data_IF_180783501858
#
_entry.id   IF_180783501858
#
_cell.length_a   1.000
_cell.length_b   1.000
_cell.length_c   1.000
_cell.angle_alpha   90.00
_cell.angle_beta   90.00
_cell.angle_gamma   90.00
#
_symmetry.space_group_name_H-M   'P 1'
#
loop_
_entity.id
_entity.type
_entity.pdbx_description
1 polymer ?
#
# COMPACT_ATOMS: atom_id res chain seq x y z
N UNK A 1 -14.77 20.73 -9.81
CA UNK A 1 -16.49 20.94 -9.54
C UNK A 1 -16.48 19.26 -10.29
N UNK A 2 -17.05 17.88 -10.10
CA UNK A 2 -17.55 17.91 -8.41
C UNK A 2 -16.58 16.74 -8.05
N UNK A 3 -16.10 16.92 -6.63
CA UNK A 3 -15.48 15.93 -5.88
C UNK A 3 -16.55 14.81 -5.64
N UNK A 4 -16.21 13.74 -5.90
CA UNK A 4 -16.68 12.26 -5.87
C UNK A 4 -15.81 11.82 -4.02
N UNK A 5 -15.92 11.82 -3.24
CA UNK A 5 -15.07 11.49 -2.15
C UNK A 5 -15.87 9.97 -1.73
N UNK A 6 -14.85 9.15 -2.06
CA UNK A 6 -14.78 7.54 -1.68
C UNK A 6 -15.02 7.14 -0.01
N UNK A 7 -15.58 8.31 0.79
CA UNK A 7 -15.31 7.64 1.93
C UNK A 7 -17.32 7.23 1.85
N UNK A 8 -16.95 5.46 1.66
CA UNK A 8 -17.70 4.46 1.64
C UNK A 8 -18.19 4.03 2.89
N UNK A 9 -19.34 5.04 3.83
CA UNK A 9 -19.70 4.18 4.83
C UNK A 9 -20.35 3.21 5.09
N UNK A 10 -19.48 2.03 4.13
CA UNK A 10 -20.61 0.24 3.45
C UNK A 10 -21.02 -0.14 4.97
N UNK A 11 -20.68 -0.15 6.24
CA UNK A 11 -21.01 -0.78 6.97
C UNK A 11 -22.53 -0.65 7.65
N UNK A 12 -23.14 1.18 7.26
CA UNK A 12 -24.61 1.59 7.58
C UNK A 12 -25.44 1.21 6.83
N UNK A 13 -25.17 0.41 5.50
CA UNK A 13 -26.20 0.36 4.61
C UNK A 13 -26.84 -0.95 4.51
N UNK A 14 -27.91 -0.79 4.24
CA UNK A 14 -28.94 -2.22 3.71
C UNK A 14 -28.50 -2.51 2.51
N UNK A 15 -28.95 -3.93 2.29
CA UNK A 15 -28.33 -4.69 1.07
C UNK A 15 -28.76 -3.56 -0.17
N UNK A 16 -30.43 -3.51 0.11
CA UNK A 16 -30.84 -2.53 -0.96
C UNK A 16 -30.57 -1.48 -1.27
N UNK A 17 -30.26 -0.57 0.00
CA UNK A 17 -29.76 0.87 -0.61
C UNK A 17 -27.70 0.34 -1.71
N UNK A 18 -27.42 -0.62 -0.93
CA UNK A 18 -26.06 -1.03 -1.94
C UNK A 18 -26.33 -1.12 -3.35
N UNK A 19 -27.29 -1.81 -3.35
CA UNK A 19 -28.17 -2.21 -4.84
C UNK A 19 -28.34 -0.80 -5.44
N UNK A 20 -29.17 -0.28 -4.84
CA UNK A 20 -29.63 1.49 -5.38
C UNK A 20 -28.95 2.31 -5.82
N UNK A 21 -27.79 2.65 -4.75
CA UNK A 21 -26.38 2.80 -5.13
C UNK A 21 -25.63 2.89 -6.30
N UNK A 22 -25.31 1.22 -6.14
CA UNK A 22 -24.37 0.40 -7.43
C UNK A 22 -24.93 1.16 -8.83
N UNK A 23 -26.26 0.53 -9.22
CA UNK A 23 -27.55 1.60 -10.30
C UNK A 23 -26.64 2.46 -10.36
N UNK A 24 -26.65 3.33 -9.22
CA UNK A 24 -26.76 5.38 -9.32
C UNK A 24 -25.21 5.47 -10.33
N UNK A 25 -24.39 4.48 -9.53
CA UNK A 25 -22.85 4.54 -9.82
C UNK A 25 -22.91 4.20 -11.59
N UNK A 26 -23.53 2.83 -12.09
CA UNK A 26 -23.84 2.35 -13.06
C UNK A 26 -24.26 3.49 -14.29
N UNK A 27 -25.44 4.63 -14.16
CA UNK A 27 -25.80 4.80 -14.68
C UNK A 27 -25.33 6.55 -14.91
N UNK A 28 -24.65 6.88 -13.66
CA UNK A 28 -23.66 8.27 -13.81
C UNK A 28 -22.75 7.95 -14.96
N UNK A 29 -21.82 6.33 -14.48
CA UNK A 29 -20.81 6.25 -15.30
C UNK A 29 -20.79 6.02 -16.50
N UNK A 30 -21.96 5.34 -16.81
CA UNK A 30 -22.48 5.24 -18.42
C UNK A 30 -22.38 6.90 -19.38
N UNK A 31 -23.58 7.29 -18.41
CA UNK A 31 -23.70 8.60 -18.97
C UNK A 31 -22.14 9.48 -18.75
N UNK A 32 -21.44 9.51 -18.29
CA UNK A 32 -19.88 10.28 -18.36
C UNK A 32 -19.42 9.62 -19.52
N UNK A 33 -19.31 8.60 -19.51
CA UNK A 33 -18.56 7.79 -20.43
C UNK A 33 -19.10 8.05 -21.69
N UNK A 34 -20.56 8.22 -22.50
CA UNK A 34 -21.10 8.60 -23.54
C UNK A 34 -21.02 10.04 -23.81
N UNK A 35 -20.82 10.85 -22.62
CA UNK A 35 -20.32 12.29 -22.96
C UNK A 35 -19.03 12.50 -23.39
N UNK A 36 -17.68 11.74 -22.56
CA UNK A 36 -16.37 11.75 -23.12
C UNK A 36 -16.37 11.17 -24.53
N UNK A 37 -17.32 10.48 -25.22
CA UNK A 37 -17.28 9.63 -26.69
C UNK A 37 -17.99 10.74 -27.57
N UNK A 38 -18.57 11.40 -27.33
CA UNK A 38 -19.17 12.58 -27.82
C UNK A 38 -18.42 13.45 -28.66
N UNK A 39 -18.49 13.45 -30.26
CA UNK A 39 -17.51 14.24 -31.07
C UNK A 39 -16.08 13.80 -30.97
N UNK A 40 -15.56 12.33 -30.97
CA UNK A 40 -14.86 11.87 -31.45
C UNK A 40 -14.37 11.61 -32.68
N UNK A 41 -13.15 12.22 -33.49
CA UNK A 41 -12.88 11.80 -34.85
C UNK A 41 -12.58 10.56 -34.69
N UNK A 42 -12.88 9.82 -36.27
CA UNK A 42 -12.60 8.47 -36.55
C UNK A 42 -11.52 7.94 -36.08
N UNK A 43 -10.02 8.83 -36.89
CA UNK A 43 -8.97 8.84 -37.20
C UNK A 43 -8.40 8.74 -35.76
N UNK A 44 -8.70 9.36 -34.69
CA UNK A 44 -8.23 10.27 -33.52
C UNK A 44 -8.80 9.24 -32.67
N UNK A 45 -9.54 8.23 -32.72
CA UNK A 45 -10.57 7.34 -32.05
C UNK A 45 -9.14 6.45 -31.62
N UNK A 46 -7.97 6.15 -32.58
CA UNK A 46 -7.46 4.66 -33.02
C UNK A 46 -5.46 5.92 -32.08
N UNK A 47 -5.43 6.95 -31.32
CA UNK A 47 -4.24 7.37 -31.06
C UNK A 47 -3.94 7.46 -30.01
N UNK A 48 -3.02 7.07 -29.13
CA UNK A 48 -2.68 7.23 -27.48
C UNK A 48 -1.31 6.53 -27.39
N UNK A 49 -0.75 7.66 -26.46
CA UNK A 49 0.41 7.18 -26.26
C UNK A 49 0.79 5.81 -25.21
N UNK A 50 -0.50 5.57 -24.36
CA UNK A 50 -0.85 4.10 -23.71
C UNK A 50 -1.89 3.47 -24.01
N UNK A 51 -2.95 3.81 -24.26
CA UNK A 51 -4.29 3.39 -24.06
C UNK A 51 -5.07 4.57 -25.41
N UNK A 52 -5.55 3.79 -26.83
CA UNK A 52 -6.56 4.24 -27.53
C UNK A 52 -7.79 4.62 -27.06
N UNK A 53 -8.88 6.03 -27.38
CA UNK A 53 -10.08 5.13 -27.01
C UNK A 53 -11.03 4.28 -27.75
N UNK A 54 -9.99 3.71 -28.64
CA UNK A 54 -10.87 1.96 -29.45
C UNK A 54 -10.14 1.26 -28.25
N UNK A 55 -8.91 0.90 -27.37
CA UNK A 55 -8.26 0.21 -26.56
C UNK A 55 -9.41 0.17 -25.35
N UNK A 56 -9.76 1.44 -25.23
CA UNK A 56 -10.11 1.89 -23.94
C UNK A 56 -11.83 1.37 -24.08
N UNK A 57 -12.52 1.10 -25.33
CA UNK A 57 -13.62 0.56 -25.64
C UNK A 57 -13.31 -0.94 -25.45
N UNK A 58 -12.32 -1.48 -25.94
CA UNK A 58 -12.49 -3.15 -26.01
C UNK A 58 -12.52 -3.80 -24.73
N UNK A 59 -12.01 -2.72 -24.06
CA UNK A 59 -11.60 -2.77 -21.97
C UNK A 59 -12.88 -2.91 -21.42
N UNK A 60 -13.28 -1.65 -21.91
CA UNK A 60 -14.74 -1.75 -21.16
C UNK A 60 -15.81 -2.88 -21.71
N UNK A 61 -15.48 -3.41 -22.87
CA UNK A 61 -16.33 -4.80 -23.41
C UNK A 61 -17.13 -5.57 -21.61
N UNK A 62 -17.95 -5.67 -21.18
CA UNK A 62 -17.77 -6.12 -20.33
C UNK A 62 -18.62 -7.47 -20.70
N UNK A 63 -19.10 -7.73 -22.01
CA UNK A 63 -19.83 -9.12 -21.93
C UNK A 63 -19.83 -10.54 -20.96
N UNK A 64 -19.00 -10.64 -21.23
CA UNK A 64 -18.23 -11.99 -20.17
C UNK A 64 -18.72 -11.99 -18.91
N UNK A 65 -18.50 -10.42 -18.40
CA UNK A 65 -19.00 -10.66 -17.37
C UNK A 65 -19.81 -10.12 -16.69
N UNK A 66 -21.19 -9.89 -17.86
CA UNK A 66 -22.29 -9.91 -17.69
C UNK A 66 -23.13 -11.01 -17.27
N UNK A 67 -22.96 -12.00 -18.28
CA UNK A 67 -22.98 -13.30 -18.99
C UNK A 67 -22.58 -14.01 -17.21
N UNK A 68 -21.60 -13.71 -16.73
CA UNK A 68 -21.36 -15.03 -15.83
C UNK A 68 -22.17 -13.90 -14.91
N UNK A 69 -22.86 -12.83 -14.03
CA UNK A 69 -23.48 -12.73 -13.62
C UNK A 69 -24.88 -12.84 -13.65
N UNK A 70 -25.47 -13.01 -15.24
CA UNK A 70 -26.74 -13.49 -15.29
C UNK A 70 -26.55 -15.51 -15.05
N UNK A 71 -25.78 -15.43 -15.00
CA UNK A 71 -25.62 -17.08 -15.00
C UNK A 71 -25.43 -17.57 -13.46
N UNK A 72 -24.43 -16.32 -12.48
CA UNK A 72 -25.00 -16.62 -10.85
C UNK A 72 -26.24 -16.22 -10.48
N UNK A 73 -27.01 -14.90 -11.50
CA UNK A 73 -28.65 -14.77 -10.71
C UNK A 73 -29.76 -16.03 -11.35
N UNK A 74 -29.21 -16.70 -12.78
CA UNK A 74 -30.26 -17.88 -12.84
C UNK A 74 -30.22 -19.02 -11.96
N UNK A 75 -28.90 -18.95 -11.32
CA UNK A 75 -28.15 -20.51 -10.64
C UNK A 75 -27.87 -21.39 -11.20
N UNK A 76 -27.34 -21.19 -12.67
CA UNK A 76 -26.79 -21.50 -14.08
C UNK A 76 -25.16 -22.02 -13.25
N UNK A 77 -24.87 -21.20 -12.70
CA UNK A 77 -23.37 -20.75 -11.75
C UNK A 77 -23.39 -20.49 -10.59
N UNK A 78 -22.89 -20.96 -9.58
CA UNK A 78 -22.90 -20.79 -8.09
C UNK A 78 -21.97 -19.30 -7.79
N UNK A 79 -21.55 -18.91 -8.50
CA UNK A 79 -19.87 -18.20 -8.17
C UNK A 79 -19.43 -17.84 -9.28
N UNK A 80 -18.56 -16.56 -9.78
CA UNK A 80 -17.25 -16.52 -10.56
C UNK A 80 -16.58 -17.40 -10.56
N UNK A 81 -16.34 -17.83 -11.71
CA UNK A 81 -15.29 -18.59 -11.42
C UNK A 81 -13.54 -17.98 -10.35
N UNK A 82 -13.60 -19.35 -9.65
CA UNK A 82 -12.77 -18.16 -8.81
C UNK A 82 -11.27 -17.53 -9.55
N UNK A 83 -10.64 -16.34 -9.13
CA UNK A 83 -9.18 -16.27 -10.00
C UNK A 83 -8.74 -17.38 -9.50
N UNK A 84 -8.03 -17.97 -10.85
CA UNK A 84 -7.53 -19.50 -10.71
C UNK A 84 -6.33 -19.06 -10.30
N UNK A 85 -5.33 -19.74 -9.39
CA UNK A 85 -4.21 -19.20 -9.15
C UNK A 85 -3.42 -19.23 -10.77
N UNK A 86 -2.77 -17.84 -10.77
CA UNK A 86 -2.34 -17.68 -11.89
C UNK A 86 -1.47 -18.62 -12.63
N UNK A 87 -0.82 -19.57 -12.07
CA UNK A 87 -0.13 -20.88 -13.14
C UNK A 87 -0.72 -21.56 -13.56
N UNK A 88 -2.28 -21.60 -13.29
CA UNK A 88 -3.20 -22.97 -14.00
C UNK A 88 -3.39 -22.51 -15.37
N UNK A 89 -4.00 -20.91 -15.51
CA UNK A 89 -3.86 -20.35 -16.68
C UNK A 89 -2.67 -20.57 -17.72
N UNK A 90 -1.63 -19.86 -16.82
CA UNK A 90 -0.26 -19.71 -17.81
C UNK A 90 -0.24 -21.66 -18.20
N UNK A 91 -0.27 -22.62 -17.59
CA UNK A 91 -0.20 -23.39 -18.31
C UNK A 91 -1.34 -24.14 -19.07
N UNK A 92 -2.12 -23.87 -18.81
CA UNK A 92 -3.54 -23.95 -20.30
C UNK A 92 -3.41 -23.10 -21.45
N UNK A 93 -2.73 -21.41 -21.07
CA UNK A 93 -2.56 -21.04 -22.20
C UNK A 93 -1.17 -21.30 -22.93
N UNK A 94 -0.25 -22.31 -22.79
CA UNK A 94 0.85 -22.71 -22.66
C UNK A 94 0.59 -24.23 -23.69
N UNK A 95 0.21 -24.42 -23.54
CA UNK A 95 -0.52 -25.56 -23.87
C UNK A 95 -1.15 -25.43 -25.06
N UNK A 96 -2.29 -24.33 -24.93
CA UNK A 96 -3.06 -24.22 -26.20
C UNK A 96 -2.08 -23.49 -27.18
N UNK A 97 -1.14 -22.68 -27.05
CA UNK A 97 0.05 -22.32 -27.94
C UNK A 97 0.76 -23.15 -28.63
N UNK A 98 1.25 -24.50 -27.82
CA UNK A 98 2.20 -25.70 -28.32
C UNK A 98 0.55 -26.59 -29.17
N UNK A 99 -0.17 -26.54 -29.09
CA UNK A 99 -0.80 -27.61 -29.94
C UNK A 99 -1.59 -26.72 -31.19
N UNK A 100 -1.55 -25.14 -31.45
CA UNK A 100 -1.70 -24.71 -32.02
C UNK A 100 -0.09 -24.46 -33.24
N UNK A 101 0.42 -24.49 -32.95
CA UNK A 101 1.68 -24.61 -33.21
C UNK A 101 2.18 -25.60 -33.93
N UNK A 102 1.60 -27.16 -33.42
CA UNK A 102 2.15 -28.30 -34.26
C UNK A 102 0.33 -28.48 -35.32
N UNK A 103 -0.05 -27.71 -35.16
CA UNK A 103 -1.41 -28.22 -35.93
C UNK A 103 -0.65 -26.49 -37.39
N UNK A 104 -0.31 -25.54 -37.26
CA UNK A 104 0.13 -24.87 -37.92
C UNK A 104 1.14 -25.35 -39.22
N UNK A 105 2.41 -26.18 -38.12
CA UNK A 105 3.26 -26.84 -38.99
C UNK A 105 2.59 -28.26 -39.97
N UNK A 106 1.69 -28.71 -38.93
CA UNK A 106 1.24 -29.62 -40.18
C UNK A 106 0.56 -29.15 -40.93
N UNK A 107 -0.10 -28.29 -41.03
CA UNK A 107 -0.56 -27.64 -42.28
C UNK A 107 -0.23 -27.15 -43.43
N UNK A 108 1.32 -26.24 -43.06
CA UNK A 108 2.52 -25.93 -43.87
C UNK A 108 2.95 -27.07 -44.75
N UNK A 109 3.61 -27.94 -44.13
CA UNK A 109 4.19 -29.00 -44.20
C UNK A 109 2.84 -29.57 -45.88
N UNK A 110 2.10 -30.03 -45.22
CA UNK A 110 0.84 -30.22 -46.29
C UNK A 110 0.41 -30.04 -47.38
N UNK A 111 0.73 -28.30 -47.61
CA UNK A 111 0.69 -27.75 -48.84
C UNK A 111 1.38 -28.02 -50.06
N UNK A 112 0.82 -27.94 -51.09
CA UNK A 112 1.92 -28.21 -52.87
C UNK A 112 2.11 -26.72 -53.24
N UNK A 113 3.16 -26.46 -54.14
CA UNK A 113 3.42 -25.24 -54.61
C UNK A 113 2.29 -24.89 -55.40
N UNK A 114 1.44 -25.19 -55.80
CA UNK A 114 0.24 -24.71 -56.28
C UNK A 114 -0.70 -23.81 -55.11
N UNK A 115 -0.77 -24.56 -54.41
CA UNK A 115 -1.34 -23.81 -53.23
C UNK A 115 -0.88 -22.82 -52.33
N UNK A 116 0.52 -23.25 -52.33
CA UNK A 116 1.76 -21.82 -51.82
C UNK A 116 1.55 -20.34 -52.56
N UNK A 117 1.53 -20.77 -54.03
CA UNK A 117 1.01 -19.72 -55.17
C UNK A 117 0.07 -19.09 -55.06
N UNK A 118 -1.33 -19.44 -54.13
CA UNK A 118 -2.55 -18.55 -53.91
C UNK A 118 -2.38 -17.18 -53.59
N UNK A 119 -3.26 -16.24 -54.14
CA UNK A 119 -3.07 -15.24 -53.41
C UNK A 119 -3.82 -14.90 -52.40
N UNK A 120 -3.50 -14.47 -50.81
CA UNK A 120 -3.91 -14.58 -49.95
C UNK A 120 -4.70 -13.14 -49.65
N UNK A 121 -3.87 -12.10 -49.74
CA UNK A 121 -4.16 -10.63 -49.25
C UNK A 121 -4.41 -9.81 -50.73
N UNK A 122 -4.99 -9.08 -51.23
CA UNK A 122 -5.00 -8.07 -52.24
C UNK A 122 -3.80 -6.53 -51.51
N UNK A 123 -3.42 -5.60 -52.57
CA UNK A 123 -2.83 -4.63 -52.43
C UNK A 123 -3.57 -3.64 -52.00
N UNK A 124 -3.70 -3.05 -50.56
CA UNK A 124 -4.44 -1.98 -49.59
C UNK A 124 -3.53 -0.64 -50.43
N UNK A 125 -3.98 0.56 -50.71
CA UNK A 125 -3.57 1.72 -50.92
C UNK A 125 -3.34 2.39 -49.60
N UNK A 126 -4.54 2.53 -48.55
CA UNK A 126 -4.39 3.06 -47.65
C UNK A 126 -3.16 2.82 -46.43
N UNK A 127 -2.81 1.86 -46.46
CA UNK A 127 -2.21 1.52 -45.34
C UNK A 127 -0.48 1.26 -46.60
N UNK A 128 -0.43 1.16 -47.17
CA UNK A 128 0.73 0.67 -48.40
C UNK A 128 1.48 -0.58 -48.07
N UNK A 129 -0.19 -1.70 -47.84
CA UNK A 129 0.06 -2.68 -47.65
C UNK A 129 0.49 -3.64 -49.03
N UNK A 130 1.36 -4.14 -49.35
CA UNK A 130 1.36 -5.08 -50.56
C UNK A 130 0.51 -6.25 -50.89
N UNK A 131 0.16 -6.74 -51.76
CA UNK A 131 -0.08 -7.82 -52.28
C UNK A 131 0.36 -9.16 -51.82
N UNK A 132 0.02 -10.10 -51.37
CA UNK A 132 0.69 -11.38 -50.80
C UNK A 132 0.51 -12.88 -51.57
N UNK A 133 1.10 -13.35 -51.87
CA UNK A 133 0.50 -15.07 -52.03
C UNK A 133 0.33 -15.77 -50.56
N UNK A 134 -0.04 -17.13 -50.56
CA UNK A 134 0.12 -17.87 -49.39
C UNK A 134 1.81 -17.90 -48.93
N UNK A 135 2.46 -18.34 -49.26
CA UNK A 135 3.66 -18.21 -49.05
C UNK A 135 4.07 -16.73 -48.50
N UNK A 136 4.03 -16.02 -48.68
CA UNK A 136 4.27 -14.90 -48.70
C UNK A 136 3.83 -14.62 -47.29
N UNK A 137 2.75 -14.60 -46.94
CA UNK A 137 1.97 -14.81 -45.59
C UNK A 137 2.34 -15.62 -44.65
N UNK A 138 2.70 -16.62 -45.20
CA UNK A 138 3.16 -17.99 -43.88
C UNK A 138 4.61 -17.53 -43.28
N UNK A 139 5.50 -17.14 -44.21
CA UNK A 139 7.11 -16.66 -44.46
C UNK A 139 7.11 -15.49 -43.25
N UNK A 140 5.91 -14.73 -43.37
CA UNK A 140 5.60 -13.60 -42.50
C UNK A 140 5.35 -13.50 -40.53
N UNK A 141 4.28 -14.66 -41.34
CA UNK A 141 3.77 -15.17 -39.69
C UNK A 141 4.74 -16.14 -38.84
N UNK A 142 5.47 -17.01 -40.00
CA UNK A 142 6.47 -17.87 -39.20
C UNK A 142 7.61 -17.16 -38.25
N UNK A 143 8.15 -16.21 -38.62
CA UNK A 143 8.61 -15.38 -37.73
C UNK A 143 8.53 -15.07 -36.36
N UNK A 144 6.57 -14.65 -36.44
CA UNK A 144 6.33 -13.77 -35.44
C UNK A 144 6.16 -14.38 -33.64
N UNK A 145 6.46 -15.61 -33.50
CA UNK A 145 6.69 -16.36 -32.19
C UNK A 145 7.75 -15.79 -31.57
N UNK A 146 8.55 -15.75 -32.54
CA UNK A 146 10.26 -15.49 -32.36
C UNK A 146 10.39 -14.03 -32.22
N UNK A 147 9.60 -13.14 -33.04
CA UNK A 147 9.60 -12.00 -32.37
C UNK A 147 8.94 -11.63 -31.15
N UNK A 148 7.90 -12.28 -30.94
CA UNK A 148 7.72 -12.03 -29.34
C UNK A 148 7.83 -12.75 -28.20
N UNK A 149 8.90 -13.79 -28.65
CA UNK A 149 9.72 -14.23 -27.63
C UNK A 149 10.77 -13.56 -27.38
N UNK A 150 11.30 -12.72 -28.25
CA UNK A 150 12.52 -11.76 -27.87
C UNK A 150 11.94 -10.67 -27.03
N UNK A 151 10.59 -9.91 -27.04
CA UNK A 151 9.66 -8.96 -26.44
C UNK A 151 9.79 -9.75 -24.64
N UNK A 152 9.04 -10.92 -24.96
CA UNK A 152 9.12 -11.94 -22.94
C UNK A 152 10.34 -11.63 -22.70
N UNK A 153 11.48 -12.09 -23.67
CA UNK A 153 12.58 -11.98 -22.73
C UNK A 153 13.33 -10.74 -22.23
N UNK A 154 12.98 -9.39 -23.35
CA UNK A 154 13.28 -8.10 -22.60
C UNK A 154 12.78 -8.10 -21.09
N UNK A 155 11.00 -7.90 -21.38
CA UNK A 155 9.65 -7.28 -20.58
C UNK A 155 10.80 -8.22 -19.47
N UNK A 156 11.03 -9.77 -19.60
CA UNK A 156 11.19 -10.44 -18.54
C UNK A 156 12.45 -9.49 -17.72
N UNK A 157 13.53 -8.89 -18.02
CA UNK A 157 14.95 -8.12 -17.85
C UNK A 157 14.10 -7.04 -16.74
N UNK A 158 13.27 -6.10 -17.66
CA UNK A 158 12.28 -4.75 -17.32
C UNK A 158 12.18 -5.58 -16.04
N UNK A 159 11.06 -5.96 -15.69
CA UNK A 159 10.31 -7.02 -14.53
C UNK A 159 11.65 -7.35 -13.58
N UNK A 160 12.90 -7.66 -13.91
CA UNK A 160 13.38 -8.25 -13.11
C UNK A 160 14.37 -7.06 -12.08
N UNK A 161 14.13 -6.27 -13.24
CA UNK A 161 14.96 -4.78 -12.49
C UNK A 161 13.80 -4.27 -11.64
N UNK A 162 12.73 -4.00 -12.28
CA UNK A 162 11.55 -3.25 -11.53
C UNK A 162 11.61 -3.80 -9.99
N UNK A 163 11.57 -5.48 -10.32
CA UNK A 163 11.24 -6.40 -9.20
C UNK A 163 11.93 -5.93 -7.88
N UNK A 164 13.37 -5.21 -8.02
CA UNK A 164 14.83 -5.17 -7.55
C UNK A 164 14.41 -3.72 -6.78
N UNK A 165 13.39 -2.91 -7.31
CA UNK A 165 13.53 -1.19 -7.04
C UNK A 165 12.33 -0.74 -6.50
N UNK A 166 11.21 -1.53 -6.68
CA UNK A 166 9.89 -1.03 -6.67
C UNK A 166 9.40 -2.11 -5.03
N UNK A 167 9.60 -3.28 -5.02
CA UNK A 167 9.24 -4.28 -4.04
C UNK A 167 9.59 -3.53 -2.59
N UNK A 168 10.04 -2.21 -2.41
CA UNK A 168 10.16 -1.63 -1.24
C UNK A 168 8.77 -0.80 -0.20
N UNK A 169 8.76 -1.37 0.44
CA UNK A 169 7.44 -0.57 1.29
C UNK A 169 8.11 0.77 1.60
N UNK A 170 7.71 2.54 1.40
CA UNK A 170 8.18 3.16 1.86
C UNK A 170 7.50 3.53 3.34
N UNK A 171 8.14 3.85 4.19
CA UNK A 171 7.86 4.52 5.41
C UNK A 171 8.25 5.54 5.97
N UNK A 172 7.71 6.69 5.88
CA UNK A 172 7.96 7.84 5.64
C UNK A 172 7.77 8.51 7.47
N UNK A 173 8.70 9.58 7.94
CA UNK A 173 8.09 9.87 9.26
C UNK A 173 7.48 11.60 8.31
N UNK A 174 6.37 12.08 9.28
CA UNK A 174 6.52 13.46 8.90
C UNK A 174 6.34 14.53 9.87
N UNK A 175 7.40 14.03 11.31
CA UNK A 175 7.85 15.03 11.56
C UNK A 175 6.41 15.12 13.09
N UNK A 176 6.68 16.26 13.91
CA UNK A 176 6.12 16.21 15.23
C UNK A 176 4.05 16.27 14.96
N UNK A 177 3.85 16.79 13.68
CA UNK A 177 3.15 17.00 13.47
C UNK A 177 2.41 18.49 12.66
N UNK A 178 3.20 19.65 12.65
CA UNK A 178 3.77 20.76 11.84
C UNK A 178 3.81 20.42 10.68
N UNK A 179 2.59 20.52 9.87
CA UNK A 179 2.93 20.37 8.26
C UNK A 179 3.89 20.54 7.30
N UNK A 180 4.74 22.19 8.21
CA UNK A 180 5.60 22.52 7.46
C UNK A 180 6.79 21.81 8.17
N UNK A 181 7.07 20.97 8.93
CA UNK A 181 7.99 19.56 9.46
C UNK A 181 7.71 18.33 8.39
N UNK A 182 7.20 18.57 7.90
CA UNK A 182 7.37 17.57 6.98
C UNK A 182 8.43 17.19 5.51
N UNK A 183 9.32 16.38 5.94
CA UNK A 183 10.27 16.50 4.77
C UNK A 183 10.04 16.49 3.38
N UNK A 184 10.47 17.40 2.26
CA UNK A 184 10.22 17.76 1.16
C UNK A 184 10.15 16.12 0.58
N UNK A 185 11.04 15.21 0.71
CA UNK A 185 11.41 14.05 -0.15
C UNK A 185 9.79 13.10 0.19
N UNK A 186 9.53 13.25 1.52
CA UNK A 186 7.93 12.53 1.57
C UNK A 186 7.02 12.84 1.33
N UNK A 187 6.99 14.52 1.31
CA UNK A 187 6.02 15.30 0.27
C UNK A 187 5.61 14.96 -1.45
N UNK A 188 6.53 14.98 -1.72
CA UNK A 188 6.87 14.50 -3.53
C UNK A 188 6.30 12.99 -3.31
N UNK A 189 6.96 12.04 -2.55
CA UNK A 189 6.11 10.63 -2.67
C UNK A 189 4.78 10.66 -2.54
N UNK A 190 4.41 10.96 -1.60
CA UNK A 190 3.06 11.15 -1.29
C UNK A 190 2.06 11.28 -2.31
N UNK A 191 2.21 12.15 -3.45
CA UNK A 191 1.49 12.25 -4.34
C UNK A 191 1.55 11.46 -5.93
N UNK A 192 2.13 10.39 -5.54
CA UNK A 192 2.81 9.43 -6.63
C UNK A 192 2.41 8.02 -5.92
N UNK A 193 2.22 7.78 -4.94
CA UNK A 193 1.92 7.01 -3.33
C UNK A 193 0.61 5.99 -4.04
N UNK A 194 0.23 4.68 -4.50
CA UNK A 194 -1.18 4.02 -5.05
C UNK A 194 -2.10 4.21 -3.35
N UNK A 195 -1.15 3.83 -2.36
CA UNK A 195 -2.20 3.75 -1.27
C UNK A 195 -1.05 4.32 -0.26
N UNK A 196 -1.80 5.14 0.56
CA UNK A 196 -1.15 5.66 1.99
C UNK A 196 -1.61 5.24 3.14
N UNK A 197 -0.86 4.57 3.77
CA UNK A 197 -1.50 4.01 5.39
C UNK A 197 -0.73 5.15 6.45
N UNK A 198 -1.53 5.16 7.41
CA UNK A 198 -1.29 5.77 8.43
C UNK A 198 -2.26 6.04 9.29
N UNK A 199 -1.82 6.51 11.11
CA UNK A 199 -2.94 6.54 11.93
C UNK A 199 -3.85 7.50 11.28
N UNK A 200 -5.04 7.99 12.28
CA UNK A 200 -5.99 9.21 12.20
C UNK A 200 -5.05 10.64 11.04
N UNK A 201 -4.05 10.61 12.48
CA UNK A 201 -3.23 12.07 13.13
C UNK A 201 -2.37 11.90 11.85
N UNK A 202 -1.70 10.70 11.97
CA UNK A 202 -0.56 11.25 10.54
C UNK A 202 -0.82 11.80 9.24
N UNK A 203 -2.48 10.68 8.79
CA UNK A 203 -3.50 11.06 7.08
C UNK A 203 -3.68 12.43 7.13
N UNK A 204 -4.24 13.17 8.60
CA UNK A 204 -4.39 14.64 8.76
C UNK A 204 -3.61 15.40 8.20
N UNK A 205 -2.13 15.18 8.57
CA UNK A 205 -0.77 16.11 8.74
C UNK A 205 -0.62 16.03 7.18
N UNK A 206 -0.65 14.63 6.40
CA UNK A 206 0.14 14.52 5.41
C UNK A 206 -1.48 14.57 4.15
N UNK A 207 -2.53 14.66 4.27
CA UNK A 207 -3.45 14.73 3.54
C UNK A 207 -3.91 15.38 2.47
N UNK A 208 -2.82 17.08 2.60
CA UNK A 208 -2.82 18.05 1.27
C UNK A 208 -1.69 17.70 0.47
N UNK A 209 -1.47 16.60 0.39
CA UNK A 209 -0.30 15.98 -0.43
C UNK A 209 -0.44 14.52 -1.12
N UNK A 210 -1.71 13.86 -0.55
CA UNK A 210 -2.36 12.41 -0.81
C UNK A 210 -2.99 12.90 -2.14
N UNK A 211 -2.91 11.93 -3.08
CA UNK A 211 -4.39 12.17 -4.58
C UNK A 211 -4.10 10.82 -4.60
N UNK A 212 -4.54 9.65 -3.53
CA UNK A 212 -4.61 8.36 -4.03
C UNK A 212 -5.37 7.51 -2.49
N UNK A 213 -5.70 6.47 -2.13
CA UNK A 213 -6.68 5.70 -1.30
C UNK A 213 -5.66 6.24 -0.03
N UNK A 214 -6.08 6.93 1.20
CA UNK A 214 -6.40 6.76 2.68
C UNK A 214 -6.16 5.50 3.29
N UNK A 215 -5.72 4.41 3.91
CA UNK A 215 -5.71 3.51 4.71
C UNK A 215 -5.83 3.64 6.36
N UNK A 216 -6.69 4.05 7.00
CA UNK A 216 -6.47 4.64 8.16
C UNK A 216 -6.16 3.03 9.14
N UNK A 217 -4.63 3.45 9.39
CA UNK A 217 -4.05 2.26 10.53
C UNK A 217 -4.29 2.82 12.16
N UNK A 218 -4.81 1.66 12.57
CA UNK A 218 -5.35 1.52 14.06
C UNK A 218 -5.33 0.09 14.55
N UNK A 219 -5.02 -0.21 16.19
CA UNK A 219 -4.03 -1.53 16.48
C UNK A 219 -5.38 -2.90 16.01
N UNK A 220 -6.68 -2.40 15.66
CA UNK A 220 -7.42 -3.80 15.23
C UNK A 220 -7.48 -4.11 14.33
N UNK A 221 -6.99 -3.22 13.41
CA UNK A 221 -6.89 -3.66 11.71
C UNK A 221 -5.31 -3.69 11.09
N UNK A 222 -4.31 -3.45 12.01
CA UNK A 222 -3.13 -3.74 11.79
C UNK A 222 -2.43 -4.94 11.18
N UNK A 223 -2.49 -5.69 11.66
CA UNK A 223 -2.13 -7.49 11.39
C UNK A 223 -2.64 -7.55 9.77
N UNK A 224 -4.12 -7.00 9.24
CA UNK A 224 -5.11 -7.26 7.92
C UNK A 224 -3.68 -6.25 7.06
N UNK A 225 -3.67 -4.95 7.65
CA UNK A 225 -3.02 -4.13 6.71
C UNK A 225 -1.77 -4.29 6.61
N UNK A 226 -1.07 -4.99 7.49
CA UNK A 226 0.54 -5.35 7.33
C UNK A 226 0.22 -6.33 5.87
N UNK A 227 -0.97 -7.52 5.87
CA UNK A 227 -1.02 -8.57 4.93
C UNK A 227 -1.48 -7.26 3.88
N UNK A 228 -1.72 -6.81 3.79
CA UNK A 228 -2.35 -6.20 2.26
C UNK A 228 -0.93 -5.10 1.79
N UNK A 229 -0.35 -4.62 2.70
CA UNK A 229 1.23 -3.86 2.79
C UNK A 229 2.07 -4.95 1.54
N UNK A 230 2.03 -6.24 2.17
CA UNK A 230 2.68 -7.30 1.92
C UNK A 230 2.35 -7.73 0.05
N UNK A 231 0.45 -7.97 0.14
CA UNK A 231 -0.03 -8.44 -1.49
C UNK A 231 0.21 -7.08 -2.31
N UNK A 232 0.18 -6.25 -2.30
CA UNK A 232 0.15 -4.98 -2.58
C UNK A 232 1.70 -4.25 -3.66
N UNK A 233 2.75 -4.59 -2.36
CA UNK A 233 3.94 -4.39 -3.53
C UNK A 233 4.29 -5.40 -3.82
N UNK A 234 3.98 -6.99 -3.61
CA UNK A 234 4.04 -8.09 -4.36
C UNK A 234 3.48 -8.04 -5.91
N UNK A 235 2.63 -7.11 -5.35
CA UNK A 235 2.00 -6.88 -7.33
C UNK A 235 2.53 -5.85 -7.72
N UNK A 236 3.05 -5.30 -6.92
CA UNK A 236 4.30 -3.79 -8.24
C UNK A 236 3.04 -2.69 -7.53
N UNK A 237 2.38 -2.67 -6.45
CA UNK A 237 1.52 -1.73 -5.97
C UNK A 237 2.37 -0.52 -5.39
N UNK A 238 2.67 0.84 -4.91
CA UNK A 238 3.37 1.47 -4.22
C UNK A 238 2.33 1.66 -2.80
N UNK A 239 3.04 1.05 -1.75
CA UNK A 239 2.64 1.55 -0.51
C UNK A 239 3.33 2.34 0.18
N UNK A 240 2.79 3.55 0.54
CA UNK A 240 3.48 4.29 1.69
C UNK A 240 2.89 3.92 3.44
N UNK A 241 3.64 4.02 4.16
CA UNK A 241 3.53 3.96 5.25
C UNK A 241 3.80 5.71 5.88
N UNK A 242 3.09 6.06 6.69
CA UNK A 242 3.30 7.47 7.20
C UNK A 242 3.20 7.28 9.02
N UNK A 243 3.96 8.09 9.23
CA UNK A 243 4.12 8.17 10.90
C UNK A 243 4.21 9.27 11.36
N UNK A 244 4.05 9.71 12.60
CA UNK A 244 3.73 11.16 13.45
C UNK A 244 5.07 11.43 13.93
N UNK A 245 6.06 11.88 13.77
CA UNK A 245 7.49 11.74 14.74
C UNK A 245 8.51 10.43 13.18
N UNK A 246 9.78 10.35 14.16
CA UNK A 246 10.49 9.67 13.00
C UNK A 246 10.23 7.91 13.59
N UNK A 247 9.99 7.61 12.10
CA UNK A 247 9.00 5.85 12.00
C UNK A 247 10.48 4.73 13.16
N UNK A 248 11.31 5.00 13.19
CA UNK A 248 12.52 4.47 14.09
C UNK A 248 12.12 4.90 15.48
N UNK A 249 11.62 5.72 15.94
CA UNK A 249 11.00 5.90 17.48
C UNK A 249 9.65 5.65 17.47
N UNK A 250 8.59 6.32 16.85
CA UNK A 250 7.40 6.17 17.19
C UNK A 250 6.00 4.56 16.67
N UNK A 251 7.35 4.23 15.54
CA UNK A 251 6.59 2.79 15.06
C UNK A 251 7.77 1.87 14.73
N UNK A 252 8.49 1.39 16.22
CA UNK A 252 9.66 0.79 15.50
C UNK A 252 9.42 -1.15 15.68
N UNK A 253 7.95 -1.13 16.27
CA UNK A 253 7.01 -2.44 16.18
C UNK A 253 6.56 -2.79 14.61
N UNK A 254 5.87 -2.04 14.15
CA UNK A 254 5.63 -1.57 12.84
C UNK A 254 6.62 -2.01 11.75
N UNK A 255 7.59 -1.24 11.91
CA UNK A 255 8.64 -1.12 11.36
C UNK A 255 9.16 -2.67 10.85
N UNK A 256 9.46 -2.95 12.16
CA UNK A 256 10.02 -4.81 12.26
C UNK A 256 8.98 -5.50 11.93
N UNK A 257 7.84 -5.67 11.82
CA UNK A 257 6.92 -6.45 11.00
C UNK A 257 7.16 -6.26 9.35
N UNK A 258 6.85 -4.90 9.04
CA UNK A 258 7.15 -4.71 7.63
C UNK A 258 8.57 -5.24 7.14
N UNK A 259 10.07 -5.07 7.80
CA UNK A 259 11.25 -5.61 7.27
C UNK A 259 11.06 -7.03 7.51
N UNK A 260 10.32 -7.65 8.34
CA UNK A 260 9.94 -9.22 8.45
C UNK A 260 9.07 -9.73 7.12
N UNK A 261 8.73 -8.74 6.52
CA UNK A 261 7.09 -9.22 5.32
C UNK A 261 7.28 -9.16 4.38
N UNK A 262 8.31 -7.99 3.75
CA UNK A 262 8.33 -7.66 2.29
C UNK A 262 9.91 -7.71 1.70
N UNK A 263 10.11 -7.49 0.97
CA UNK A 263 11.57 -8.27 0.10
C UNK A 263 12.67 -6.46 0.66
N UNK A 264 12.14 -5.61 1.13
CA UNK A 264 13.26 -4.28 1.26
C UNK A 264 11.73 -3.27 2.00
N UNK A 265 12.79 -2.50 2.72
CA UNK A 265 11.82 -1.55 3.44
C UNK A 265 12.67 -0.01 2.74
N UNK A 266 12.53 0.88 3.09
CA UNK A 266 13.05 2.42 2.64
C UNK A 266 12.38 3.10 3.49
N UNK A 267 12.91 3.53 4.19
CA UNK A 267 12.84 4.57 5.47
C UNK A 267 13.10 6.05 5.40
N UNK A 268 11.87 7.01 5.50
CA UNK A 268 12.82 8.61 5.22
C UNK A 268 12.30 8.93 6.49
N UNK A 269 13.71 9.00 7.05
CA UNK A 269 13.61 10.10 8.60
C UNK A 269 12.58 11.06 8.93
N UNK A 270 12.28 11.52 10.13
CA UNK A 270 11.84 13.19 10.42
C UNK A 270 12.29 13.29 11.96
N UNK A 271 12.00 14.54 12.22
CA UNK A 271 12.22 14.89 13.64
C UNK A 271 11.45 14.42 14.52
N UNK A 272 11.45 13.80 15.30
CA UNK A 272 10.99 12.33 16.16
C UNK A 272 10.45 13.74 17.45
N UNK A 273 9.65 12.86 18.48
CA UNK A 273 9.21 13.24 19.86
C UNK A 273 9.86 13.28 20.76
N UNK A 274 11.26 12.18 20.90
CA UNK A 274 12.13 11.55 21.73
C UNK A 274 13.46 12.66 22.01
N UNK A 275 13.30 14.21 20.67
CA UNK A 275 14.10 15.70 20.83
C UNK A 275 13.39 16.22 21.15
N UNK A 276 11.94 16.51 20.83
CA UNK A 276 10.83 17.95 21.66
C UNK A 276 11.15 17.33 22.68
N UNK A 277 10.68 16.38 23.56
CA UNK A 277 10.60 15.73 24.89
C UNK A 277 11.73 16.09 25.84
N UNK A 278 12.85 15.47 25.25
CA UNK A 278 14.41 16.04 26.09
C UNK A 278 14.64 17.51 26.20
N UNK A 279 14.16 18.26 24.90
CA UNK A 279 14.31 19.33 24.98
C UNK A 279 13.48 20.59 26.27
N UNK A 280 12.24 19.75 26.11
CA UNK A 280 11.37 20.68 27.04
C UNK A 280 11.76 20.17 28.73
N UNK A 281 12.70 19.68 29.00
CA UNK A 281 13.21 19.02 30.32
C UNK A 281 14.25 19.49 30.67
N UNK A 282 15.39 19.93 29.41
CA UNK A 282 16.42 20.55 29.66
C UNK A 282 17.46 19.16 29.47
N UNK A 283 17.44 18.13 28.78
CA UNK A 283 17.97 16.78 28.80
C UNK A 283 18.94 16.71 27.06
N UNK A 284 19.92 16.04 27.89
CA UNK A 284 21.10 15.90 26.40
C UNK A 284 20.34 14.14 25.82
N UNK A 285 20.40 14.09 24.88
CA UNK A 285 19.91 12.81 24.15
C UNK A 285 21.02 11.87 24.78
N UNK A 286 22.28 12.08 25.44
CA UNK A 286 23.19 11.16 25.68
C UNK A 286 23.34 10.96 26.71
N UNK A 287 22.35 11.49 27.81
CA UNK A 287 22.17 10.91 29.10
C UNK A 287 20.34 10.40 29.41
N UNK A 288 19.75 10.45 27.73
CA UNK A 288 18.48 9.52 27.96
C UNK A 288 18.61 8.33 27.63
N UNK A 289 17.15 7.45 27.08
CA UNK A 289 16.85 6.15 26.42
C UNK A 289 15.61 6.17 25.65
N UNK A 290 15.39 6.62 24.41
CA UNK A 290 14.48 6.46 23.58
C UNK A 290 13.57 4.89 23.78
N UNK A 291 12.55 5.00 24.34
CA UNK A 291 11.90 3.53 23.99
C UNK A 291 10.04 4.05 23.60
N UNK A 292 9.36 3.32 23.07
CA UNK A 292 8.29 2.93 22.66
C UNK A 292 7.27 2.10 23.06
N UNK A 293 6.29 2.58 24.06
CA UNK A 293 5.13 1.97 24.64
C UNK A 293 4.52 0.44 24.27
N UNK A 294 4.86 0.45 23.10
CA UNK A 294 5.01 -1.16 22.25
C UNK A 294 5.70 -1.66 22.92
N UNK A 295 7.24 -0.96 23.20
CA UNK A 295 8.19 -2.63 23.58
C UNK A 295 8.11 -1.82 24.99
N UNK A 296 7.01 -2.23 25.70
CA UNK A 296 7.10 -1.61 27.42
C UNK A 296 7.42 -2.70 27.76
N UNK A 297 7.66 -3.98 27.33
CA UNK A 297 7.90 -5.42 28.36
C UNK A 297 9.18 -5.38 27.82
N UNK A 298 9.39 -4.73 26.81
CA UNK A 298 11.04 -5.55 26.83
C UNK A 298 11.84 -4.26 27.93
N UNK A 299 11.59 -3.20 28.34
CA UNK A 299 12.30 -2.57 28.94
C UNK A 299 11.89 -2.72 30.24
N UNK A 300 11.24 -3.15 30.80
CA UNK A 300 10.51 -4.22 32.13
C UNK A 300 11.21 -5.23 32.17
N UNK A 301 11.70 -6.10 30.93
CA UNK A 301 12.35 -6.96 31.86
C UNK A 301 14.34 -6.75 31.48
N UNK A 302 14.87 -5.46 31.23
CA UNK A 302 15.98 -5.51 30.93
C UNK A 302 16.24 -3.81 31.36
N UNK A 303 15.44 -2.91 32.30
CA UNK A 303 15.23 -1.66 32.74
C UNK A 303 17.03 -0.47 32.49
N UNK A 304 17.32 0.06 32.04
CA UNK A 304 18.66 0.30 31.97
C UNK A 304 18.50 1.58 33.40
N UNK A 305 19.44 0.76 34.47
CA UNK A 305 19.81 1.62 35.71
C UNK A 305 20.56 3.04 36.08
N UNK A 306 19.89 3.83 36.07
CA UNK A 306 20.24 4.97 36.17
C UNK A 306 20.50 5.67 35.34
N UNK A 307 20.16 5.48 34.08
CA UNK A 307 19.32 6.16 33.41
C UNK A 307 17.76 6.78 32.76
N UNK A 308 17.89 7.87 33.01
CA UNK A 308 16.79 8.14 31.93
C UNK A 308 15.97 7.81 30.78
N UNK A 309 14.82 7.37 30.98
CA UNK A 309 13.87 6.42 30.27
C UNK A 309 12.74 7.44 29.65
N UNK A 310 12.65 7.94 27.98
CA UNK A 310 11.79 8.46 27.27
C UNK A 310 11.16 7.50 27.03
N UNK A 311 9.92 7.50 27.41
CA UNK A 311 8.60 6.41 26.79
C UNK A 311 7.78 7.42 25.57
N UNK A 312 7.81 7.23 24.36
CA UNK A 312 6.74 7.71 23.58
C UNK A 312 5.85 6.82 23.12
N UNK A 313 4.66 7.40 23.12
CA UNK A 313 3.21 6.57 23.09
C UNK A 313 2.99 5.94 21.71
N UNK A 314 2.31 5.09 21.38
CA UNK A 314 2.21 3.95 20.53
C UNK A 314 1.39 5.37 19.80
N UNK A 315 1.94 4.59 17.82
CA UNK A 315 1.16 5.31 16.71
C UNK A 315 0.26 5.05 16.03
N UNK A 316 -0.94 3.94 17.00
CA UNK A 316 -2.07 3.20 16.71
C UNK A 316 -2.92 3.55 17.90
N UNK A 317 -2.61 3.92 18.82
CA UNK A 317 -2.97 4.37 19.77
C UNK A 317 -2.85 3.45 21.26
N UNK A 318 -2.26 3.42 22.23
CA UNK A 318 -2.10 2.75 23.57
C UNK A 318 -2.10 3.94 25.14
N UNK A 319 -2.26 3.35 25.85
CA UNK A 319 -2.84 3.97 27.34
C UNK A 319 -1.84 3.51 27.83
N UNK A 320 -1.28 4.95 28.50
CA UNK A 320 -0.52 5.24 29.46
C UNK A 320 0.01 4.21 30.89
N UNK A 321 -1.72 4.17 30.96
CA UNK A 321 -2.15 3.40 32.68
C UNK A 321 -1.35 1.90 32.10
N UNK A 322 -1.73 1.21 31.09
CA UNK A 322 -1.48 0.08 30.41
C UNK A 322 0.23 -0.33 30.97
N UNK A 323 0.96 0.46 30.40
CA UNK A 323 2.15 1.03 29.96
C UNK A 323 2.81 1.36 31.73
N UNK A 324 2.47 2.02 32.90
CA UNK A 324 2.60 2.19 34.15
C UNK A 324 2.66 1.28 34.94
N UNK A 325 1.06 0.21 34.90
CA UNK A 325 1.16 -0.62 35.42
C UNK A 325 1.80 -2.26 34.93
N UNK A 326 2.29 -1.96 33.67
CA UNK A 326 3.37 -2.98 33.42
C UNK A 326 4.76 -2.97 34.03
N UNK A 327 5.41 -1.53 33.49
CA UNK A 327 6.59 -1.21 34.48
C UNK A 327 6.52 -1.53 35.72
N UNK A 328 5.68 -1.19 36.73
CA UNK A 328 5.05 -1.46 37.96
C UNK A 328 5.10 -2.90 38.49
N UNK A 329 5.05 -3.92 37.35
CA UNK A 329 4.70 -5.25 37.58
C UNK A 329 6.33 -5.94 37.27
N UNK A 330 6.86 -4.76 36.71
CA UNK A 330 8.41 -5.25 36.48
C UNK A 330 9.59 -5.04 37.27
N UNK A 331 8.61 -4.54 38.33
CA UNK A 331 9.56 -4.42 39.73
C UNK A 331 9.61 -2.83 39.56
N UNK A 332 9.35 -1.83 38.90
CA UNK A 332 9.73 -0.70 39.15
C UNK A 332 9.19 0.15 40.48
N UNK A 333 9.60 0.48 41.07
CA UNK A 333 9.15 1.23 42.87
C UNK A 333 7.96 2.27 42.23
N UNK A 334 6.91 2.01 42.67
CA UNK A 334 5.55 2.97 42.43
C UNK A 334 5.95 3.70 42.60
N UNK A 335 7.18 4.22 43.56
CA UNK A 335 7.49 5.92 44.05
C UNK A 335 7.70 6.51 42.88
N UNK A 336 8.89 5.93 41.97
CA UNK A 336 9.53 6.60 40.65
C UNK A 336 8.74 7.46 40.47
N UNK A 337 9.27 8.71 40.52
CA UNK A 337 9.10 9.98 39.96
C UNK A 337 9.25 9.83 38.39
N UNK A 338 8.01 10.06 37.95
CA UNK A 338 7.72 10.29 36.47
C UNK A 338 7.05 11.46 35.92
N UNK A 339 7.25 12.38 34.43
CA UNK A 339 6.71 12.91 34.10
C UNK A 339 6.06 12.76 32.80
N UNK A 340 4.61 13.31 32.80
CA UNK A 340 3.97 12.92 31.64
C UNK A 340 4.06 14.26 30.86
N UNK A 341 4.55 14.17 29.54
CA UNK A 341 4.33 15.53 28.68
C UNK A 341 3.11 15.08 27.87
N UNK A 342 2.10 15.65 26.90
CA UNK A 342 0.96 15.67 25.75
C UNK A 342 1.34 17.05 25.27
N UNK A 343 0.71 16.88 23.63
CA UNK A 343 0.64 18.07 23.22
C UNK A 343 1.88 18.57 22.83
N UNK A 344 3.30 17.75 22.68
CA UNK A 344 4.49 17.64 22.29
C UNK A 344 4.90 18.59 21.39
N UNK A 345 3.96 18.58 20.22
CA UNK A 345 3.92 19.08 18.60
C UNK A 345 3.42 20.72 18.11
N UNK A 346 2.44 20.97 19.37
CA UNK A 346 1.95 21.96 19.50
C UNK A 346 2.10 23.03 21.06
N UNK A 347 1.65 22.64 22.09
CA UNK A 347 1.95 23.31 23.71
C UNK A 347 2.28 21.90 24.32
N UNK A 348 2.99 21.41 24.33
CA UNK A 348 3.20 20.50 25.49
C UNK A 348 3.17 20.90 27.12
N UNK A 349 2.30 20.20 27.62
CA UNK A 349 1.80 20.46 28.78
C UNK A 349 2.72 19.40 29.75
N UNK A 350 2.96 19.48 30.75
CA UNK A 350 3.67 18.74 31.70
C UNK A 350 3.50 19.03 33.11
N UNK A 351 2.85 17.32 33.53
CA UNK A 351 2.44 17.16 34.79
C UNK A 351 3.66 15.87 34.99
N UNK A 352 4.35 16.48 36.40
CA UNK A 352 5.30 15.91 37.58
C UNK A 352 4.33 15.06 38.57
N UNK A 353 4.85 13.81 38.58
CA UNK A 353 3.78 12.98 38.91
C UNK A 353 4.47 11.75 39.50
N UNK A 354 3.93 10.37 40.19
CA UNK A 354 4.46 9.24 40.12
C UNK A 354 3.97 8.24 39.04
N UNK A 355 4.79 6.58 39.02
CA UNK A 355 4.27 5.93 38.42
C UNK A 355 2.86 5.35 38.73
N UNK A 356 2.84 5.13 40.05
CA UNK A 356 1.44 4.35 40.98
C UNK A 356 0.32 5.74 40.58
N UNK A 357 0.65 7.24 40.15
CA UNK A 357 -0.29 7.75 39.74
C UNK A 357 -0.83 7.67 38.40
N UNK A 358 0.02 7.20 37.40
CA UNK A 358 -0.13 7.06 36.23
C UNK A 358 -0.58 5.75 35.76
N UNK A 359 -0.48 4.79 36.42
CA UNK A 359 -1.06 3.69 36.68
C UNK A 359 -3.12 3.49 37.23
N UNK A 360 -2.99 4.49 38.03
CA UNK A 360 -4.33 4.70 39.31
C UNK A 360 -4.72 5.51 38.19
N UNK A 361 -4.98 6.39 37.92
CA UNK A 361 -5.21 7.32 36.70
C UNK A 361 -5.01 7.62 35.55
N UNK A 362 -6.31 7.70 34.74
CA UNK A 362 -5.62 7.26 33.05
C UNK A 362 -5.61 8.80 32.85
N UNK A 363 -4.38 9.35 33.21
CA UNK A 363 -3.50 10.89 32.81
C UNK A 363 -3.21 10.60 31.44
N UNK A 364 -3.81 11.18 30.07
CA UNK A 364 -3.44 10.89 28.81
C UNK A 364 -3.94 10.06 28.53
N UNK A 365 -4.54 8.57 29.18
CA UNK A 365 -5.44 8.08 28.34
C UNK A 365 -6.53 8.65 27.25
N UNK A 366 -5.91 9.21 26.19
CA UNK A 366 -7.18 9.75 24.95
C UNK A 366 -6.43 9.07 23.75
N UNK A 367 -7.13 9.23 22.67
CA UNK A 367 -6.53 9.19 20.89
C UNK A 367 -5.34 10.12 20.39
N UNK A 368 -5.05 11.19 21.25
CA UNK A 368 -4.03 11.82 21.44
C UNK A 368 -2.38 11.03 22.24
N UNK A 369 -2.31 10.13 22.51
CA UNK A 369 -1.38 9.83 22.84
C UNK A 369 -0.45 9.27 21.79
N UNK A 370 -0.32 9.84 20.72
CA UNK A 370 0.76 9.38 19.26
C UNK A 370 1.82 10.78 19.80
N UNK A 371 1.38 12.02 20.40
CA UNK A 371 1.92 13.32 20.80
C UNK A 371 2.17 13.42 22.05
N UNK A 372 2.57 12.59 23.25
CA UNK A 372 3.09 12.62 24.00
C UNK A 372 4.12 11.66 24.60
N UNK A 373 4.72 11.72 25.60
CA UNK A 373 5.45 10.96 26.32
C UNK A 373 5.55 11.04 28.21
N UNK A 374 5.68 9.60 28.41
CA UNK A 374 6.15 9.24 29.45
C UNK A 374 7.46 9.08 30.17
N UNK A 375 7.96 10.20 31.05
CA UNK A 375 9.67 10.22 30.87
C UNK A 375 9.56 9.91 32.37
N UNK A 376 10.81 8.91 32.71
CA UNK A 376 11.20 8.49 33.88
C UNK A 376 12.47 7.54 33.98
N UNK A 377 12.73 8.25 35.68
CA UNK A 377 14.80 7.86 36.07
C UNK A 377 14.21 6.87 36.74
N UNK A 378 15.04 5.55 35.58
CA UNK A 378 14.91 4.12 36.30
C UNK A 378 16.06 4.56 37.71
N UNK A 379 15.67 4.13 39.09
CA UNK A 379 16.56 3.92 40.41
C UNK A 379 17.88 2.67 40.17
N UNK A 380 18.81 2.73 40.44
CA UNK A 380 19.76 2.00 40.44
C UNK A 380 19.97 0.88 41.42
N UNK A 381 18.82 -0.11 41.48
CA UNK A 381 18.58 -0.90 42.48
C UNK A 381 19.95 -1.34 42.79
N UNK A 382 20.81 -1.48 43.96
CA UNK A 382 21.54 -2.16 44.52
C UNK A 382 21.31 -3.48 44.27
N UNK A 383 22.36 -4.05 43.55
CA UNK A 383 22.69 -5.41 43.71
C UNK A 383 23.09 -6.18 44.58
N UNK A 384 21.42 -6.84 45.71
CA UNK A 384 21.52 -7.57 46.40
C UNK A 384 22.85 -8.31 46.17
N UNK A 385 23.90 -8.32 46.94
CA UNK A 385 25.55 -9.39 46.94
C UNK A 385 24.59 -10.61 47.64
N UNK A 386 24.87 -11.37 46.36
CA UNK A 386 24.55 -13.03 46.83
C UNK A 386 25.53 -13.49 47.69
#
# INVERSE_FOLDING_TARGET
MVSHDFTDDTDALTPTQRRERALQRLDDGHAALLAALDGVDEADAFLGSRWSVWEVMQHLFTENFVQALEEIASGEREMLPPFDARGDRIANDVAKLEANYQRFRTLIAGLSPAQLDLPATPYNPENNYPALSLLDLIERVAGHEGNHARQVVETRKFVAAFRSAERAVTVAGLGPGDPAAVPIQARELLANADYVIGSPAALAVARRWIRSVELPLRADNRAELVNRIVRDVRAGLWSMVVTLGDPAESAPVLLTALDSAVDAVSVIPAPGFYRLALAQIGLSPLDAVCASVERIGDLAQSPPPGRTVVILGAYDGGKWSDAARSLASAGLPPETQTQLLTGLSAQPSDTATSLRDVADTPIGDTDAAVDSALILTVPVVPSRRV
#
